data_IF_724535159921
#
_entry.id   IF_724535159921
#
_cell.length_a   1.000
_cell.length_b   1.000
_cell.length_c   1.000
_cell.angle_alpha   90.00
_cell.angle_beta   90.00
_cell.angle_gamma   90.00
#
_symmetry.space_group_name_H-M   'P 1'
#
loop_
_entity.id
_entity.type
_entity.pdbx_description
1 polymer ?
#
# COMPACT_ATOMS: atom_id res chain seq x y z
N UNK A 1 -33.42 16.75 14.07
CA UNK A 1 -32.46 16.00 13.11
C UNK A 1 -31.30 16.68 12.84
N UNK A 2 -31.37 17.91 12.12
CA UNK A 2 -30.37 18.42 11.03
C UNK A 2 -29.22 19.15 12.40
N UNK A 3 -29.38 19.27 13.56
CA UNK A 3 -28.32 19.78 14.19
C UNK A 3 -26.86 18.65 14.40
N UNK A 4 -28.24 17.19 15.35
CA UNK A 4 -26.92 16.41 15.34
C UNK A 4 -26.22 15.93 13.69
N UNK A 5 -26.79 16.41 12.46
CA UNK A 5 -25.78 15.86 11.35
C UNK A 5 -24.44 16.84 11.22
N UNK A 6 -24.81 18.04 11.71
CA UNK A 6 -24.03 18.89 11.56
C UNK A 6 -22.64 19.00 12.59
N UNK A 7 -22.91 18.63 13.94
CA UNK A 7 -22.11 17.85 15.00
C UNK A 7 -21.47 16.79 14.60
N UNK A 8 -21.96 15.56 13.69
CA UNK A 8 -21.36 14.87 13.57
C UNK A 8 -19.76 14.81 12.27
N UNK A 9 -20.35 15.83 11.69
CA UNK A 9 -19.59 16.90 10.51
C UNK A 9 -18.58 17.53 11.29
N UNK A 10 -18.84 18.17 12.22
CA UNK A 10 -17.57 18.84 12.85
C UNK A 10 -16.82 18.09 13.88
N UNK A 11 -17.40 16.84 14.31
CA UNK A 11 -16.65 16.17 15.01
C UNK A 11 -15.48 15.20 14.13
N UNK A 12 -16.07 14.76 13.16
CA UNK A 12 -15.28 14.07 12.00
C UNK A 12 -14.14 15.17 11.77
N UNK A 13 -14.45 16.07 11.31
CA UNK A 13 -12.80 16.86 11.21
C UNK A 13 -11.96 17.63 12.14
N UNK A 14 -12.53 17.25 13.54
CA UNK A 14 -11.77 17.10 14.50
C UNK A 14 -10.76 16.31 14.53
N UNK A 15 -11.30 14.98 14.91
CA UNK A 15 -11.10 13.62 14.67
C UNK A 15 -9.66 13.25 13.44
N UNK A 16 -10.15 13.65 12.45
CA UNK A 16 -8.88 13.84 11.30
C UNK A 16 -7.88 15.01 11.47
N UNK A 17 -8.09 16.34 12.40
CA UNK A 17 -6.75 17.40 12.51
C UNK A 17 -6.00 16.44 13.85
N UNK A 18 -6.76 15.86 14.25
CA UNK A 18 -6.10 15.27 15.84
C UNK A 18 -5.24 13.95 14.92
N UNK A 19 -5.66 13.14 13.92
CA UNK A 19 -4.81 12.37 13.60
C UNK A 19 -3.72 12.71 12.76
N UNK A 20 -4.13 13.70 12.23
CA UNK A 20 -2.89 14.25 11.44
C UNK A 20 -2.06 15.17 12.16
N UNK A 21 -2.14 15.68 13.38
CA UNK A 21 -1.24 15.99 14.04
C UNK A 21 -0.62 14.83 15.37
N UNK A 22 -1.20 13.91 15.33
CA UNK A 22 -0.45 12.44 15.69
C UNK A 22 0.27 11.93 14.69
N UNK A 23 -0.05 12.03 13.64
CA UNK A 23 1.25 11.93 12.65
C UNK A 23 2.31 12.68 12.34
N UNK A 24 2.08 13.76 12.23
CA UNK A 24 3.08 15.21 12.06
C UNK A 24 4.24 14.83 13.81
N UNK A 25 3.75 14.83 14.21
CA UNK A 25 4.39 14.21 15.85
C UNK A 25 5.08 13.03 15.52
N UNK A 26 4.98 12.45 15.05
CA UNK A 26 5.97 10.70 14.68
C UNK A 26 6.40 11.08 13.72
N UNK A 27 6.24 11.73 12.22
CA UNK A 27 7.20 12.09 11.64
C UNK A 27 8.56 12.16 11.70
N UNK A 28 8.87 13.10 12.43
CA UNK A 28 10.39 13.33 12.47
C UNK A 28 10.99 12.38 12.98
N UNK A 29 10.62 11.08 13.93
CA UNK A 29 11.40 9.95 14.20
C UNK A 29 11.02 9.11 13.24
N UNK A 30 10.16 8.77 12.72
CA UNK A 30 9.67 8.20 11.40
C UNK A 30 11.38 8.31 10.07
N UNK A 31 11.31 9.62 10.36
CA UNK A 31 12.71 10.46 8.82
C UNK A 31 14.13 10.14 9.49
N UNK A 32 14.41 9.58 11.26
CA UNK A 32 15.62 8.95 11.21
C UNK A 32 15.50 7.26 11.38
N UNK A 33 14.39 6.88 11.59
CA UNK A 33 14.38 5.17 11.10
C UNK A 33 14.63 4.98 9.61
N UNK A 34 13.97 5.59 8.93
CA UNK A 34 13.94 5.80 7.23
C UNK A 34 14.55 7.00 6.35
N UNK A 35 15.83 7.16 6.53
CA UNK A 35 16.29 8.29 5.92
C UNK A 35 15.44 9.10 4.58
N UNK A 36 15.32 9.71 4.09
CA UNK A 36 14.68 9.90 2.35
C UNK A 36 15.41 9.11 1.98
N UNK A 37 14.90 7.95 0.89
CA UNK A 37 15.32 7.96 -0.07
C UNK A 37 15.89 8.44 -1.61
N UNK A 38 17.53 8.23 -1.41
CA UNK A 38 18.15 8.63 -2.87
C UNK A 38 17.07 7.99 -3.96
N UNK A 39 17.22 9.19 -4.73
CA UNK A 39 16.69 9.12 -6.22
C UNK A 39 17.18 7.62 -7.10
N UNK A 40 17.95 7.35 -6.91
CA UNK A 40 18.22 5.52 -7.23
C UNK A 40 17.93 4.36 -6.43
N UNK A 41 17.64 4.79 -5.27
CA UNK A 41 16.96 3.89 -4.28
C UNK A 41 15.71 3.67 -4.16
N UNK A 42 15.22 4.75 -4.83
CA UNK A 42 13.03 5.15 -5.07
C UNK A 42 13.23 4.63 -6.73
N UNK A 43 14.05 4.45 -7.61
CA UNK A 43 13.57 3.79 -8.31
C UNK A 43 13.78 2.30 -8.21
N UNK A 44 14.58 1.49 -7.62
CA UNK A 44 15.06 0.16 -7.46
C UNK A 44 13.72 -0.54 -6.67
N UNK A 45 13.28 0.71 -5.64
CA UNK A 45 12.02 0.39 -4.50
C UNK A 45 10.32 -0.05 -5.25
N UNK A 46 10.72 0.77 -6.47
CA UNK A 46 9.60 0.63 -7.18
C UNK A 46 8.17 1.97 -6.51
N UNK A 47 8.98 3.10 -6.67
CA UNK A 47 8.57 4.14 -5.63
C UNK A 47 8.47 4.49 -4.50
N UNK A 48 8.92 3.29 -3.63
CA UNK A 48 8.96 3.07 -1.93
C UNK A 48 8.02 2.09 -1.37
N UNK A 49 7.68 0.97 -2.28
CA UNK A 49 6.84 -0.35 -2.60
C UNK A 49 7.47 -1.43 -2.00
N UNK A 50 8.38 -1.41 -1.79
CA UNK A 50 9.47 -2.92 -1.40
C UNK A 50 10.25 -1.82 -0.55
N UNK A 51 10.31 -2.68 0.30
CA UNK A 51 10.94 -2.90 1.87
C UNK A 51 12.63 -2.56 1.48
N UNK A 52 13.42 -1.65 1.72
CA UNK A 52 14.76 -1.46 1.50
C UNK A 52 15.28 -1.99 3.44
N UNK A 53 16.83 -2.36 3.12
CA UNK A 53 17.64 -2.43 3.98
C UNK A 53 18.06 -1.47 4.80
N UNK A 54 17.44 -0.64 5.88
CA UNK A 54 17.95 0.37 6.51
C UNK A 54 19.80 0.50 6.01
N UNK A 55 20.87 -0.18 6.64
CA UNK A 55 21.27 -0.12 7.06
C UNK A 55 22.53 -0.77 5.51
N UNK A 56 22.08 -1.61 5.10
CA UNK A 56 23.16 -2.08 3.32
C UNK A 56 22.38 -1.30 2.15
N UNK A 57 21.00 -0.44 2.38
CA UNK A 57 20.51 0.12 1.65
C UNK A 57 20.20 -0.61 0.19
N UNK A 58 20.15 -2.00 0.20
CA UNK A 58 19.77 -3.12 -0.82
C UNK A 58 18.07 -3.10 -0.67
N UNK A 59 17.59 -4.36 -1.37
CA UNK A 59 16.32 -4.69 -1.47
C UNK A 59 16.24 -5.42 -0.55
N UNK A 60 15.55 -5.63 0.48
CA UNK A 60 15.58 -7.37 1.54
C UNK A 60 15.28 -7.93 1.25
N UNK A 61 15.34 -9.37 1.28
CA UNK A 61 15.05 -10.76 0.65
C UNK A 61 13.29 -10.69 0.96
N UNK A 62 12.56 -9.72 2.01
CA UNK A 62 11.07 -9.21 1.78
C UNK A 62 10.68 -8.45 0.46
N UNK A 63 11.55 -7.59 0.11
CA UNK A 63 11.15 -7.06 -1.10
C UNK A 63 11.51 -7.65 -1.91
N UNK A 64 12.00 -8.56 -2.26
CA UNK A 64 12.53 -9.62 -3.80
C UNK A 64 10.88 -10.26 -3.57
N UNK A 65 11.00 -10.82 -2.30
CA UNK A 65 9.63 -11.87 -2.70
C UNK A 65 8.21 -11.24 -2.61
N UNK A 66 8.33 -10.00 -2.32
CA UNK A 66 6.83 -9.38 -2.35
C UNK A 66 6.47 -8.80 -4.42
N UNK A 67 7.85 -8.29 -4.73
CA UNK A 67 7.64 -8.06 -6.03
C UNK A 67 7.08 -9.54 -6.96
N UNK A 68 7.85 -10.74 -6.33
CA UNK A 68 7.23 -12.05 -7.14
C UNK A 68 6.09 -12.44 -6.89
N UNK A 69 5.46 -12.04 -5.26
CA UNK A 69 4.24 -12.26 -5.04
C UNK A 69 3.15 -11.74 -5.86
N UNK A 70 3.55 -10.47 -5.95
CA UNK A 70 2.33 -9.69 -6.75
C UNK A 70 2.31 -10.29 -8.13
N UNK A 71 3.37 -10.42 -8.80
CA UNK A 71 3.31 -10.98 -10.33
C UNK A 71 2.33 -12.81 -10.56
N UNK A 72 2.70 -13.31 -9.63
CA UNK A 72 2.24 -14.65 -9.29
C UNK A 72 1.06 -14.34 -8.92
N UNK A 73 0.67 -13.45 -8.20
CA UNK A 73 -0.98 -13.10 -7.77
C UNK A 73 -2.13 -13.24 -8.90
N UNK A 74 -1.48 -11.66 -9.63
CA UNK A 74 -1.77 -11.64 -10.71
C UNK A 74 -1.94 -12.59 -11.98
N UNK A 75 -0.84 -13.33 -12.22
CA UNK A 75 -0.93 -14.72 -12.90
C UNK A 75 -2.12 -15.79 -12.41
N UNK A 76 -2.70 -15.82 -10.98
CA UNK A 76 -3.37 -16.82 -10.77
C UNK A 76 -4.53 -16.24 -11.02
N UNK A 77 -4.86 -14.78 -10.73
CA UNK A 77 -6.17 -14.31 -11.04
C UNK A 77 -6.65 -14.12 -12.67
N UNK A 78 -5.57 -14.09 -13.19
CA UNK A 78 -5.74 -14.41 -14.97
C UNK A 78 -6.23 -15.59 -15.57
N UNK A 79 -5.65 -16.66 -14.23
CA UNK A 79 -5.86 -18.43 -14.32
C UNK A 79 -7.42 -18.45 -14.18
N UNK A 80 -7.86 -17.93 -13.14
CA UNK A 80 -8.85 -18.28 -12.44
C UNK A 80 -10.00 -17.97 -13.55
N UNK A 81 -9.93 -16.66 -14.21
CA UNK A 81 -10.72 -16.02 -14.79
C UNK A 81 -11.12 -16.85 -16.68
N UNK A 82 -9.50 -17.30 -16.52
CA UNK A 82 -9.66 -18.12 -17.38
C UNK A 82 -10.60 -19.89 -17.36
N UNK A 83 -9.82 -20.25 -16.50
CA UNK A 83 -10.96 -21.07 -16.17
C UNK A 83 -12.52 -20.99 -16.14
N UNK A 84 -13.31 -20.00 -15.42
CA UNK A 84 -14.27 -19.46 -15.27
C UNK A 84 -14.94 -19.17 -16.65
N UNK A 85 -13.98 -18.70 -17.88
CA UNK A 85 -14.50 -18.60 -19.30
C UNK A 85 -14.70 -19.55 -19.89
N UNK A 86 -13.55 -20.35 -19.85
CA UNK A 86 -13.72 -21.75 -20.32
C UNK A 86 -14.85 -22.47 -20.28
N UNK A 87 -15.12 -22.51 -19.04
CA UNK A 87 -16.45 -23.38 -18.04
C UNK A 87 -17.86 -23.03 -18.63
N UNK A 88 -17.79 -21.52 -18.80
CA UNK A 88 -19.03 -20.85 -19.18
C UNK A 88 -19.07 -21.07 -20.71
N UNK A 89 -17.98 -20.99 -21.26
CA UNK A 89 -18.18 -21.50 -23.03
C UNK A 89 -18.71 -23.10 -23.34
N UNK A 90 -17.84 -24.00 -22.29
CA UNK A 90 -18.70 -25.13 -22.07
C UNK A 90 -20.14 -25.85 -21.89
N UNK A 91 -20.64 -24.96 -21.21
CA UNK A 91 -22.17 -24.91 -20.38
C UNK A 91 -23.01 -24.51 -21.84
N UNK A 92 -22.46 -23.38 -22.10
CA UNK A 92 -23.63 -22.27 -22.69
C UNK A 92 -23.43 -23.13 -24.00
N UNK A 93 -22.41 -23.44 -24.64
CA UNK A 93 -22.01 -23.66 -26.26
C UNK A 93 -21.70 -25.25 -26.43
#
# INVERSE_FOLDING_TARGET
>A
MWEKIKEYFRNKRAQHREKKARLAAVKPDLEKLDPPLTRKEYRLTGRGKYELDPETRKLTAFGLTTRLKHKLDTAMVVLCVLIVVTYIILIFF
#
